data_IF_856038074812
#
_entry.id   IF_856038074812
#
_cell.length_a   1.000
_cell.length_b   1.000
_cell.length_c   1.000
_cell.angle_alpha   90.00
_cell.angle_beta   90.00
_cell.angle_gamma   90.00
#
_symmetry.space_group_name_H-M   'P 1'
#
loop_
_entity.id
_entity.type
_entity.pdbx_description
1 polymer ?
#
# COMPACT_ATOMS: atom_id res chain seq x y z
N UNK A 1 22.55 -14.07 17.58
CA UNK A 1 22.07 -12.47 16.90
C UNK A 1 20.53 -12.81 16.71
N UNK A 2 20.28 -13.60 17.22
CA UNK A 2 18.28 -13.28 16.69
C UNK A 2 17.78 -12.63 17.76
N UNK A 3 18.17 -12.12 19.37
CA UNK A 3 17.36 -11.76 20.07
C UNK A 3 17.31 -10.20 19.93
N UNK A 4 17.68 -9.88 19.05
CA UNK A 4 17.70 -8.03 19.05
C UNK A 4 16.43 -7.74 17.87
N UNK A 5 15.93 -8.66 16.88
CA UNK A 5 14.78 -8.44 16.02
C UNK A 5 13.80 -8.67 17.00
N UNK A 6 13.61 -9.45 18.18
CA UNK A 6 12.37 -9.51 18.70
C UNK A 6 11.56 -8.00 19.28
N UNK A 7 12.80 -7.60 19.94
CA UNK A 7 12.25 -5.75 20.51
C UNK A 7 11.60 -4.98 19.65
N UNK A 8 10.90 -5.37 18.46
CA UNK A 8 10.90 -3.95 17.38
C UNK A 8 9.27 -4.26 17.34
N UNK A 9 8.73 -5.77 17.58
CA UNK A 9 7.20 -6.01 17.82
C UNK A 9 6.13 -5.72 18.67
N UNK A 10 6.65 -4.38 19.52
CA UNK A 10 5.93 -3.95 20.78
C UNK A 10 5.52 -2.56 20.83
N UNK A 11 6.10 -1.55 20.37
CA UNK A 11 5.46 -0.07 20.74
C UNK A 11 4.16 -0.42 20.40
N UNK A 12 3.54 -0.23 21.71
CA UNK A 12 2.07 0.01 21.90
C UNK A 12 1.22 1.53 21.57
N UNK A 13 2.07 1.91 21.58
CA UNK A 13 1.83 3.54 21.42
C UNK A 13 1.05 3.81 19.81
N UNK A 14 1.10 3.27 18.81
CA UNK A 14 0.45 3.35 17.36
C UNK A 14 -0.68 3.44 17.50
N UNK A 15 -1.31 2.33 18.10
CA UNK A 15 -3.13 2.27 17.96
C UNK A 15 -4.28 3.50 19.02
N UNK A 16 -3.74 4.69 18.01
CA UNK A 16 -4.54 5.54 18.80
C UNK A 16 -5.77 5.69 17.79
N UNK A 17 -5.47 5.03 16.39
CA UNK A 17 -6.31 4.95 15.54
C UNK A 17 -6.85 3.54 14.89
N UNK A 18 -7.81 2.97 14.55
CA UNK A 18 -8.22 1.71 14.52
C UNK A 18 -7.35 1.60 12.65
N UNK A 19 -7.16 -0.17 13.11
CA UNK A 19 -6.39 -0.33 11.80
C UNK A 19 -6.61 0.28 10.40
N UNK A 20 -5.94 0.54 9.49
CA UNK A 20 -5.52 0.82 8.38
C UNK A 20 -6.50 0.36 7.54
N UNK A 21 -7.41 1.39 7.15
CA UNK A 21 -8.62 1.02 5.99
C UNK A 21 -8.32 1.02 5.14
N UNK A 22 -6.75 1.81 3.93
CA UNK A 22 -6.28 1.82 2.85
C UNK A 22 -5.17 1.65 2.94
N UNK A 23 -4.65 1.60 1.62
CA UNK A 23 -3.21 1.51 1.49
C UNK A 23 -1.72 2.51 1.55
N UNK A 24 -2.69 3.49 1.00
CA UNK A 24 -2.20 5.18 1.63
C UNK A 24 -1.96 5.30 2.81
N UNK A 25 -2.83 5.18 3.89
CA UNK A 25 -2.35 5.23 5.47
C UNK A 25 -1.10 4.18 6.25
N UNK A 26 -0.85 3.43 5.26
CA UNK A 26 -0.06 2.36 5.68
C UNK A 26 1.46 3.31 5.41
N UNK A 27 1.35 3.90 4.40
CA UNK A 27 2.63 4.80 3.85
C UNK A 27 2.86 6.03 4.69
N UNK A 28 1.77 6.49 5.23
CA UNK A 28 1.63 7.78 6.93
C UNK A 28 2.13 7.17 7.89
N UNK A 29 1.75 6.00 8.35
CA UNK A 29 2.30 5.19 9.48
C UNK A 29 4.11 4.50 9.14
N UNK A 30 4.76 4.45 7.87
CA UNK A 30 5.72 3.90 8.06
C UNK A 30 6.57 4.91 7.91
N UNK A 31 5.99 6.68 7.12
CA UNK A 31 6.89 7.94 7.74
C UNK A 31 7.12 8.23 8.84
N UNK A 32 5.65 7.82 10.32
CA UNK A 32 5.70 7.77 11.43
C UNK A 32 7.00 6.91 12.26
N UNK A 33 7.05 5.78 11.86
CA UNK A 33 8.10 4.37 12.29
C UNK A 33 8.93 4.09 11.97
N UNK A 34 9.30 4.34 10.59
CA UNK A 34 10.73 4.81 9.95
C UNK A 34 11.95 5.61 10.07
N UNK A 35 12.99 5.43 10.43
CA UNK A 35 14.33 6.64 10.14
C UNK A 35 14.04 6.98 8.58
N UNK A 36 14.35 8.25 8.49
CA UNK A 36 14.12 9.06 7.22
C UNK A 36 14.86 8.28 6.10
N UNK A 37 16.28 7.98 6.17
CA UNK A 37 16.69 7.57 5.33
C UNK A 37 16.10 5.93 4.89
N UNK A 38 15.39 5.35 5.43
CA UNK A 38 14.91 3.87 5.25
C UNK A 38 13.68 4.34 4.43
N UNK A 39 12.71 5.22 4.80
CA UNK A 39 11.84 5.74 3.99
C UNK A 39 12.01 6.44 2.71
N UNK A 40 13.17 7.40 2.88
CA UNK A 40 13.29 8.01 1.71
C UNK A 40 13.52 7.26 0.60
N UNK A 41 14.71 5.75 0.58
CA UNK A 41 14.90 4.53 -0.27
C UNK A 41 13.56 3.95 -0.92
N UNK A 42 12.12 3.55 0.02
CA UNK A 42 11.53 3.08 -0.26
C UNK A 42 10.02 3.85 -0.90
N UNK A 43 10.34 5.24 -0.59
CA UNK A 43 9.33 5.94 -0.77
C UNK A 43 9.55 6.53 -2.45
N UNK A 44 11.00 6.59 -2.63
CA UNK A 44 11.42 7.87 -3.75
C UNK A 44 11.41 6.69 -4.85
N UNK A 45 10.79 7.69 -5.72
CA UNK A 45 10.88 7.37 -7.65
C UNK A 45 12.54 8.12 -8.03
N UNK A 46 12.45 7.60 -9.30
CA UNK A 46 13.60 8.47 -9.33
C UNK A 46 13.41 9.54 -10.48
N UNK A 47 14.44 10.56 -9.59
CA UNK A 47 15.03 12.18 -10.20
C UNK A 47 13.65 12.60 -9.28
N UNK A 48 12.85 13.53 -10.32
CA UNK A 48 11.39 14.34 -9.92
C UNK A 48 10.51 13.01 -9.83
N UNK A 49 10.53 12.16 -9.89
CA UNK A 49 9.34 10.89 -9.83
C UNK A 49 8.52 11.14 -10.48
N UNK A 50 8.73 11.69 -11.89
CA UNK A 50 7.49 11.77 -12.56
C UNK A 50 6.70 10.77 -13.32
N UNK A 51 7.52 9.27 -13.48
CA UNK A 51 7.07 8.03 -13.91
C UNK A 51 6.20 7.82 -12.95
N UNK A 52 6.79 7.78 -11.15
CA UNK A 52 6.14 7.01 -10.37
C UNK A 52 4.75 8.11 -10.34
N UNK A 53 4.46 8.98 -10.35
CA UNK A 53 3.52 9.84 -10.18
C UNK A 53 2.20 9.85 -11.79
N UNK A 54 2.73 9.93 -12.74
CA UNK A 54 2.39 9.10 -13.92
C UNK A 54 1.35 7.60 -14.16
N UNK A 55 2.39 7.35 -13.45
CA UNK A 55 2.06 5.32 -13.41
C UNK A 55 0.74 5.47 -12.19
N UNK A 56 0.11 6.30 -11.45
CA UNK A 56 -0.54 6.37 -10.46
C UNK A 56 -1.82 7.07 -11.11
N UNK A 57 -1.44 8.02 -11.61
CA UNK A 57 -2.31 8.69 -12.59
C UNK A 57 -3.12 8.07 -13.85
N UNK A 58 -2.17 7.50 -14.55
CA UNK A 58 -2.67 6.67 -15.61
C UNK A 58 -4.00 6.11 -15.80
N UNK A 59 -4.15 5.34 -13.92
CA UNK A 59 -5.55 4.61 -13.47
C UNK A 59 -6.65 5.49 -13.69
N UNK A 60 -6.47 6.55 -12.98
CA UNK A 60 -7.63 7.36 -12.77
C UNK A 60 -7.77 7.95 -14.07
N UNK A 61 -6.85 7.86 -15.70
CA UNK A 61 -7.71 7.93 -17.07
C UNK A 61 -8.57 7.25 -17.31
N UNK A 62 -8.52 5.91 -16.34
CA UNK A 62 -9.51 4.73 -17.33
C UNK A 62 -10.68 4.40 -16.44
N UNK A 63 -12.01 4.93 -16.80
CA UNK A 63 -13.67 4.79 -15.87
C UNK A 63 -13.90 3.71 -16.38
N UNK A 64 -14.86 3.07 -15.40
CA UNK A 64 -15.67 1.65 -15.59
C UNK A 64 -16.77 2.43 -15.83
N UNK A 65 -17.44 1.24 -16.53
CA UNK A 65 -18.74 1.32 -17.17
C UNK A 65 -19.70 -0.21 -17.05
N UNK A 66 -20.06 0.01 -15.42
CA UNK A 66 -20.42 -1.19 -14.38
C UNK A 66 -22.08 -1.64 -15.86
N UNK A 67 -21.69 -3.11 -15.56
CA UNK A 67 -23.44 -3.22 -16.05
C UNK A 67 -23.95 -3.63 -14.87
N UNK A 68 -25.45 -3.48 -15.13
CA UNK A 68 -26.37 -3.40 -14.00
C UNK A 68 -27.17 -4.92 -13.96
N UNK A 69 -28.14 -5.14 -13.43
CA UNK A 69 -28.86 -6.63 -13.25
C UNK A 69 -28.34 -7.52 -13.59
N UNK A 70 -27.14 -7.92 -13.00
CA UNK A 70 -26.02 -8.85 -13.37
C UNK A 70 -25.63 -9.60 -11.81
N UNK A 71 -26.06 -10.87 -11.55
CA UNK A 71 -25.85 -11.64 -10.27
C UNK A 71 -24.26 -11.49 -10.32
N UNK A 72 -24.08 -11.18 -8.91
CA UNK A 72 -22.45 -11.19 -8.13
C UNK A 72 -22.63 -11.57 -6.98
N UNK A 73 -23.60 -12.65 -6.38
CA UNK A 73 -23.71 -13.44 -5.60
C UNK A 73 -22.61 -13.96 -5.36
N UNK A 74 -21.88 -14.18 -6.15
CA UNK A 74 -20.52 -15.35 -6.54
C UNK A 74 -19.16 -14.52 -7.27
N UNK A 75 -18.38 -13.96 -6.26
CA UNK A 75 -17.11 -13.27 -6.95
C UNK A 75 -16.28 -13.89 -6.96
N UNK A 76 -15.24 -14.58 -8.42
CA UNK A 76 -13.81 -15.43 -8.31
C UNK A 76 -13.03 -14.51 -8.63
N UNK A 77 -12.18 -14.21 -7.85
CA UNK A 77 -10.76 -13.27 -8.53
C UNK A 77 -9.57 -14.12 -8.73
N UNK A 78 -9.62 -15.70 -8.63
CA UNK A 78 -8.73 -16.70 -8.98
C UNK A 78 -8.22 -16.29 -10.16
N UNK A 79 -6.83 -16.61 -10.34
CA UNK A 79 -6.07 -16.12 -11.85
C UNK A 79 -4.63 -17.04 -11.72
N UNK A 80 -4.48 -17.33 -13.09
CA UNK A 80 -2.75 -18.09 -13.42
C UNK A 80 -2.31 -16.95 -13.66
N UNK A 81 -0.54 -16.50 -12.76
CA UNK A 81 0.22 -15.90 -13.65
C UNK A 81 1.70 -16.62 -13.76
N UNK A 82 2.07 -17.04 -15.18
CA UNK A 82 2.68 -17.41 -15.31
C UNK A 82 3.25 -18.65 -15.40
N UNK A 83 1.84 -19.53 -15.57
CA UNK A 83 1.44 -20.76 -15.89
C UNK A 83 1.41 -21.43 -14.67
#
# INVERSE_FOLDING_TARGET
>A
NASSIKSLESNPSINAHGEPVNVNEFQELARQALPKMYYDYYSGGAEDQYTLKENVEAFCRITFRPRILVDVSRINLSTTVLG
#
